data_IF_380871241118
#
_entry.id   IF_380871241118
#
_cell.length_a   1.000
_cell.length_b   1.000
_cell.length_c   1.000
_cell.angle_alpha   90.00
_cell.angle_beta   90.00
_cell.angle_gamma   90.00
#
_symmetry.space_group_name_H-M   'P 1'
#
loop_
_entity.id
_entity.type
_entity.pdbx_description
1 polymer ?
#
# COMPACT_ATOMS: atom_id res chain seq x y z
N UNK A 1 53.12 18.12 30.96
CA UNK A 1 52.23 17.25 29.54
C UNK A 1 50.60 17.86 29.66
N UNK A 2 51.06 19.36 29.94
CA UNK A 2 49.43 20.31 29.85
C UNK A 2 49.32 20.70 28.61
N UNK A 3 47.88 20.16 28.01
CA UNK A 3 47.17 20.21 26.73
C UNK A 3 46.22 21.25 27.78
N UNK A 4 45.85 22.17 27.31
CA UNK A 4 44.86 23.35 27.48
C UNK A 4 43.98 23.45 26.15
N UNK A 5 43.05 23.23 26.74
CA UNK A 5 41.65 23.47 25.97
C UNK A 5 41.22 24.74 25.80
N UNK A 6 41.05 25.45 24.67
CA UNK A 6 40.46 26.41 25.22
C UNK A 6 39.41 26.35 23.56
N UNK A 7 38.14 27.36 23.64
CA UNK A 7 37.01 27.89 22.79
C UNK A 7 37.41 28.78 21.75
N UNK A 8 37.31 28.65 20.17
CA UNK A 8 37.36 29.32 19.35
C UNK A 8 36.71 30.68 19.81
N UNK A 9 37.06 32.07 19.08
CA UNK A 9 35.85 32.77 18.87
C UNK A 9 34.68 33.11 18.26
N UNK A 10 34.68 32.25 17.66
CA UNK A 10 33.36 31.52 16.87
C UNK A 10 32.48 30.35 17.17
N UNK A 11 33.21 29.88 19.20
CA UNK A 11 32.50 28.93 19.56
C UNK A 11 30.74 28.98 19.43
N UNK A 12 30.25 28.38 18.90
CA UNK A 12 28.26 27.70 18.89
C UNK A 12 28.29 26.22 19.05
N UNK A 13 27.16 26.22 19.97
CA UNK A 13 26.40 24.56 20.30
C UNK A 13 25.57 24.37 19.14
N UNK A 14 25.30 25.57 18.54
CA UNK A 14 23.91 25.27 17.51
C UNK A 14 24.89 25.03 16.13
N UNK A 15 25.74 25.71 15.54
CA UNK A 15 26.92 25.11 14.78
C UNK A 15 26.77 23.97 14.21
N UNK A 16 27.05 23.30 14.81
CA UNK A 16 27.56 21.84 14.23
C UNK A 16 26.20 21.07 15.33
N UNK A 17 26.33 19.87 14.45
CA UNK A 17 25.45 18.61 14.38
C UNK A 17 26.03 16.98 14.56
N UNK A 18 25.96 16.06 15.64
CA UNK A 18 26.46 15.12 15.00
C UNK A 18 25.46 14.12 14.90
N UNK A 19 25.72 13.91 13.18
CA UNK A 19 24.32 12.68 12.57
C UNK A 19 24.97 11.15 12.57
N UNK A 20 24.77 10.40 13.19
CA UNK A 20 25.58 8.74 13.14
C UNK A 20 25.36 8.61 11.92
N UNK A 21 25.95 7.95 11.04
CA UNK A 21 25.68 7.51 9.59
C UNK A 21 26.31 6.08 9.73
N UNK A 22 25.11 5.42 8.97
CA UNK A 22 25.08 4.25 8.41
C UNK A 22 26.12 3.69 7.06
N UNK A 23 26.52 2.36 7.21
CA UNK A 23 27.48 2.07 5.60
C UNK A 23 27.37 3.11 4.42
N UNK A 24 25.77 2.78 3.99
CA UNK A 24 25.19 3.13 3.43
C UNK A 24 25.08 4.62 2.82
N UNK A 25 24.43 5.61 3.87
CA UNK A 25 24.78 7.04 4.11
C UNK A 25 26.30 7.53 3.74
N UNK A 26 26.69 6.75 4.71
CA UNK A 26 28.19 7.11 4.31
C UNK A 26 28.68 6.94 2.87
N UNK A 27 28.26 6.15 2.76
CA UNK A 27 28.90 5.75 1.19
C UNK A 27 28.06 6.79 0.40
N UNK A 28 27.31 7.02 0.21
CA UNK A 28 26.43 7.54 -0.34
C UNK A 28 26.97 9.36 -0.37
N UNK A 29 27.38 9.51 0.81
CA UNK A 29 28.01 11.20 0.78
C UNK A 29 29.62 10.90 0.20
N UNK A 30 30.23 9.90 0.30
CA UNK A 30 31.70 9.81 0.02
C UNK A 30 31.38 9.32 -1.19
N UNK A 31 30.92 9.04 -1.92
CA UNK A 31 30.38 8.83 -3.83
C UNK A 31 29.95 10.32 -4.10
N UNK A 32 29.51 10.70 -3.31
CA UNK A 32 29.33 12.58 -3.68
C UNK A 32 27.52 12.40 -4.57
N UNK A 33 27.26 10.98 -3.91
CA UNK A 33 25.39 11.11 -4.14
C UNK A 33 24.31 12.08 -3.97
N UNK A 34 22.93 12.17 -4.20
CA UNK A 34 22.27 13.25 -3.64
C UNK A 34 22.02 13.00 -2.50
N UNK A 35 21.87 13.58 -1.32
CA UNK A 35 21.24 12.98 0.20
C UNK A 35 20.73 15.00 0.43
N UNK A 36 19.36 14.62 1.08
CA UNK A 36 18.95 15.74 1.13
C UNK A 36 17.83 15.52 2.62
N UNK A 37 16.99 16.76 3.03
CA UNK A 37 16.64 16.42 4.01
C UNK A 37 15.06 17.11 4.26
N UNK A 38 14.20 16.42 3.96
CA UNK A 38 12.72 16.74 3.73
C UNK A 38 12.14 16.61 5.17
N UNK A 39 11.17 17.69 5.65
CA UNK A 39 10.51 18.11 6.64
C UNK A 39 9.46 19.39 6.68
N UNK A 40 8.29 18.57 7.05
CA UNK A 40 7.46 19.48 7.37
C UNK A 40 7.03 20.24 8.16
N UNK A 41 7.02 21.32 9.10
CA UNK A 41 6.80 21.91 10.68
C UNK A 41 6.72 21.62 11.13
N UNK A 42 5.79 20.74 11.01
CA UNK A 42 4.89 19.71 12.19
C UNK A 42 5.53 18.19 12.30
N UNK A 43 6.44 18.08 11.56
CA UNK A 43 6.21 16.47 11.17
C UNK A 43 7.91 16.00 11.36
N UNK A 44 8.29 14.96 11.69
CA UNK A 44 9.68 14.84 11.78
C UNK A 44 10.28 14.78 10.58
N UNK A 45 11.85 15.50 10.36
CA UNK A 45 12.96 15.32 9.80
C UNK A 45 13.29 13.84 9.11
N UNK A 46 13.36 13.56 7.96
CA UNK A 46 13.60 12.74 7.07
C UNK A 46 14.70 12.97 6.27
N UNK A 47 15.70 12.39 6.27
CA UNK A 47 16.77 12.26 5.83
C UNK A 47 16.59 11.09 4.43
N UNK A 48 16.71 11.30 2.75
CA UNK A 48 16.10 10.72 1.94
C UNK A 48 17.66 10.72 1.12
N UNK A 49 17.98 9.24 0.65
CA UNK A 49 19.21 9.47 -0.32
C UNK A 49 17.94 9.12 -1.60
N UNK A 50 18.56 9.03 -3.07
CA UNK A 50 18.41 8.41 -4.36
C UNK A 50 16.71 7.39 -4.06
N UNK A 51 17.53 6.46 -3.23
CA UNK A 51 16.49 5.11 -3.43
C UNK A 51 15.77 4.74 -1.66
N UNK A 52 15.95 5.37 -0.74
CA UNK A 52 15.86 5.18 0.89
C UNK A 52 15.40 6.59 1.42
N UNK A 53 14.58 5.95 2.66
CA UNK A 53 14.57 7.25 3.35
C UNK A 53 14.61 6.71 4.90
N UNK A 54 15.00 7.81 5.59
CA UNK A 54 15.37 7.50 7.02
C UNK A 54 14.85 8.65 7.93
N UNK A 55 14.04 8.26 9.37
CA UNK A 55 13.56 9.06 9.82
C UNK A 55 15.10 9.75 10.24
N UNK A 56 14.99 11.48 11.25
CA UNK A 56 16.19 11.79 11.84
C UNK A 56 15.66 11.80 13.48
N UNK A 57 16.48 10.82 14.49
CA UNK A 57 15.94 10.72 16.03
C UNK A 57 16.91 11.21 16.55
N UNK A 58 16.33 12.39 18.12
CA UNK A 58 17.31 12.83 18.58
C UNK A 58 17.51 12.13 19.72
N UNK A 59 18.92 11.50 19.77
CA UNK A 59 19.75 10.72 21.15
C UNK A 59 20.17 11.58 21.81
N UNK A 60 20.19 11.78 23.17
CA UNK A 60 20.49 12.58 24.65
C UNK A 60 21.74 11.73 25.03
N UNK A 61 23.07 12.51 25.10
CA UNK A 61 24.09 11.81 25.76
C UNK A 61 24.30 12.42 27.44
N UNK A 62 24.89 11.24 28.07
CA UNK A 62 25.10 12.00 29.61
C UNK A 62 26.23 12.83 29.68
N UNK A 63 27.31 12.66 28.46
CA UNK A 63 28.42 13.26 28.58
C UNK A 63 28.79 14.48 27.45
N UNK A 64 28.61 15.38 28.07
CA UNK A 64 29.90 16.60 26.64
C UNK A 64 30.42 16.13 25.73
N UNK A 65 30.54 16.33 24.41
CA UNK A 65 31.53 15.81 23.62
C UNK A 65 31.66 17.69 23.00
N UNK A 66 33.77 17.35 23.06
CA UNK A 66 33.89 18.93 22.41
C UNK A 66 34.32 18.45 21.17
N UNK A 67 33.42 19.07 20.35
CA UNK A 67 33.98 18.99 18.61
C UNK A 67 35.62 19.96 18.40
N UNK A 68 36.74 19.13 18.11
CA UNK A 68 37.73 20.17 17.18
C UNK A 68 38.11 19.79 16.04
N UNK A 69 38.63 20.62 15.51
CA UNK A 69 39.56 20.19 13.96
C UNK A 69 41.10 19.95 14.28
N UNK A 70 41.76 19.54 15.79
CA UNK A 70 42.85 19.13 16.16
C UNK A 70 42.67 17.67 15.75
N UNK A 71 43.69 17.30 14.64
CA UNK A 71 44.29 16.08 14.00
C UNK A 71 45.12 15.72 14.89
N UNK A 72 46.36 16.48 15.02
CA UNK A 72 48.03 15.75 15.05
C UNK A 72 47.80 15.77 16.69
N UNK A 73 47.67 13.80 17.19
CA UNK A 73 47.39 13.39 18.66
C UNK A 73 48.90 13.33 19.23
N UNK A 74 50.00 13.40 18.52
CA UNK A 74 51.00 13.02 18.57
C UNK A 74 51.67 13.66 19.87
N UNK A 75 52.47 13.06 20.61
CA UNK A 75 53.39 13.54 22.34
C UNK A 75 53.84 15.01 21.74
N UNK A 76 53.84 16.13 22.95
CA UNK A 76 54.60 16.87 22.66
C UNK A 76 56.30 17.06 22.37
N UNK A 77 56.60 17.37 21.61
CA UNK A 77 58.19 17.63 21.49
C UNK A 77 58.65 18.15 22.84
N UNK A 78 59.78 17.96 23.50
CA UNK A 78 60.11 18.43 24.99
C UNK A 78 60.57 19.70 24.91
N UNK A 79 59.99 20.61 23.84
CA UNK A 79 60.46 22.42 24.05
C UNK A 79 59.27 22.80 24.64
N UNK A 80 59.25 23.67 25.63
CA UNK A 80 58.27 24.29 26.72
C UNK A 80 56.76 24.73 26.06
N UNK A 81 55.96 24.55 25.52
CA UNK A 81 55.24 25.24 24.85
C UNK A 81 53.48 24.09 25.49
N UNK A 82 53.11 24.63 26.17
CA UNK A 82 51.67 24.26 26.29
C UNK A 82 50.72 24.25 25.09
N UNK A 83 50.50 23.06 24.53
CA UNK A 83 49.77 22.08 23.48
C UNK A 83 48.00 22.55 23.79
N UNK A 84 48.16 23.55 22.85
CA UNK A 84 46.40 24.10 22.76
C UNK A 84 45.45 23.40 21.61
N UNK A 85 44.54 22.83 22.22
CA UNK A 85 43.36 22.48 21.78
C UNK A 85 42.21 23.48 21.39
N UNK A 86 41.83 23.52 20.31
CA UNK A 86 40.80 24.70 19.65
C UNK A 86 39.25 23.69 19.78
N UNK A 87 38.30 24.28 20.28
CA UNK A 87 37.47 23.67 20.67
C UNK A 87 36.19 24.73 19.83
N UNK A 88 35.48 24.55 18.55
CA UNK A 88 34.75 25.34 17.71
C UNK A 88 33.53 25.04 18.14
N UNK A 89 32.87 23.82 19.17
CA UNK A 89 31.20 23.58 19.37
C UNK A 89 31.73 22.22 20.21
N UNK A 90 30.01 22.51 21.21
CA UNK A 90 30.05 21.20 21.55
C UNK A 90 28.17 20.49 21.33
N UNK A 91 28.69 19.20 21.54
CA UNK A 91 27.42 18.36 21.46
C UNK A 91 26.94 17.88 22.58
N UNK A 92 25.52 17.87 23.11
CA UNK A 92 24.87 16.60 24.35
C UNK A 92 24.30 15.92 23.77
N UNK A 93 23.61 15.83 22.34
CA UNK A 93 23.49 14.60 21.64
C UNK A 93 23.63 14.41 20.53
N UNK A 94 23.08 13.42 19.75
CA UNK A 94 23.84 12.97 18.32
C UNK A 94 22.61 12.87 17.45
N UNK A 95 22.26 13.10 16.61
CA UNK A 95 21.40 12.02 15.39
C UNK A 95 21.45 10.88 15.23
N UNK A 96 20.02 10.20 15.34
CA UNK A 96 20.40 8.37 14.67
C UNK A 96 19.29 8.35 13.33
N UNK A 97 19.80 7.49 12.53
CA UNK A 97 18.50 7.13 11.30
C UNK A 97 18.32 5.74 11.61
N UNK A 98 16.66 6.17 11.72
CA UNK A 98 15.76 5.11 11.69
C UNK A 98 15.06 4.69 9.96
N UNK A 99 14.98 3.68 9.68
CA UNK A 99 15.00 3.24 8.44
C UNK A 99 12.97 4.02 8.10
N UNK A 100 12.55 4.51 7.19
CA UNK A 100 11.18 4.96 6.95
C UNK A 100 10.31 3.95 6.30
N UNK A 101 9.54 2.90 6.77
CA UNK A 101 8.60 2.37 5.78
C UNK A 101 7.89 3.58 4.58
N UNK A 102 8.18 3.31 3.40
CA UNK A 102 7.18 3.70 2.18
C UNK A 102 5.37 3.49 2.96
N UNK A 103 4.24 4.62 2.34
CA UNK A 103 3.55 4.02 3.15
C UNK A 103 2.34 4.08 1.48
N UNK A 104 2.63 3.03 0.80
CA UNK A 104 1.24 3.21 -0.38
C UNK A 104 -0.02 3.73 0.46
N UNK A 105 -0.56 3.46 1.14
CA UNK A 105 -2.01 3.82 1.81
C UNK A 105 -2.26 4.92 1.80
N UNK A 106 -1.50 5.89 2.72
CA UNK A 106 -0.92 7.31 2.42
C UNK A 106 -1.20 7.72 1.24
N UNK A 107 -0.15 7.68 -0.12
CA UNK A 107 -0.05 7.92 -1.27
C UNK A 107 -1.46 7.52 -1.96
N UNK A 108 -2.39 6.52 -1.83
CA UNK A 108 -3.81 6.32 -2.42
C UNK A 108 -4.61 7.30 -2.07
N UNK A 109 -4.58 7.16 -0.40
CA UNK A 109 -5.27 8.30 0.04
C UNK A 109 -4.83 9.98 -0.47
N UNK A 110 -4.06 10.62 -0.90
CA UNK A 110 -3.71 11.69 -1.52
C UNK A 110 -4.35 11.92 -2.97
N UNK A 111 -3.81 10.66 -3.46
CA UNK A 111 -4.34 11.16 -5.24
C UNK A 111 -5.99 10.53 -5.00
N UNK A 112 -6.95 10.04 -4.21
CA UNK A 112 -7.91 9.91 -4.41
C UNK A 112 -8.72 11.16 -4.01
N UNK A 113 -7.93 12.59 -3.34
CA UNK A 113 -8.41 13.33 -3.42
C UNK A 113 -9.08 14.24 -4.39
N UNK A 114 -8.21 14.44 -5.39
CA UNK A 114 -8.23 14.86 -7.03
C UNK A 114 -8.57 13.43 -7.99
N UNK A 115 -9.35 12.59 -7.79
CA UNK A 115 -9.50 11.51 -9.01
C UNK A 115 -9.63 11.73 -10.06
N UNK A 116 -9.08 11.26 -11.00
CA UNK A 116 -9.44 11.22 -12.50
C UNK A 116 -11.21 10.54 -12.99
N UNK A 117 -11.68 11.24 -13.69
CA UNK A 117 -13.14 11.15 -14.21
C UNK A 117 -12.85 11.81 -15.40
N UNK A 118 -13.83 10.92 -16.10
CA UNK A 118 -14.21 11.22 -18.09
C UNK A 118 -14.09 12.99 -17.96
N UNK A 119 -13.90 13.69 -18.91
CA UNK A 119 -13.60 15.03 -18.93
C UNK A 119 -15.19 15.22 -19.55
N UNK A 120 -15.83 16.00 -18.59
CA UNK A 120 -17.08 15.77 -19.29
C UNK A 120 -16.84 17.80 -19.95
N UNK A 121 -17.58 17.52 -20.89
CA UNK A 121 -17.84 18.91 -22.20
C UNK A 121 -17.68 20.11 -21.41
N UNK A 122 -18.64 20.23 -20.18
CA UNK A 122 -19.39 21.87 -19.43
C UNK A 122 -18.62 21.80 -18.24
N UNK A 123 -17.55 20.93 -17.59
CA UNK A 123 -16.73 20.94 -16.02
C UNK A 123 -16.05 22.11 -16.23
N UNK A 124 -16.29 23.10 -16.87
CA UNK A 124 -15.85 24.50 -16.39
C UNK A 124 -15.52 25.51 -15.05
N UNK A 125 -16.48 25.26 -14.39
CA UNK A 125 -16.34 25.62 -13.04
C UNK A 125 -16.09 24.64 -11.93
N UNK A 126 -15.88 23.46 -11.83
CA UNK A 126 -15.11 22.84 -11.07
C UNK A 126 -14.40 22.45 -10.62
N UNK A 127 -12.91 23.29 -11.57
CA UNK A 127 -11.73 23.19 -11.40
C UNK A 127 -10.88 23.75 -10.41
N UNK A 128 -11.41 24.92 -9.93
CA UNK A 128 -10.45 25.73 -8.79
C UNK A 128 -9.96 24.63 -7.79
N UNK A 129 -10.70 24.46 -6.81
CA UNK A 129 -10.53 23.54 -5.37
C UNK A 129 -9.94 21.79 -6.12
N UNK A 130 -10.15 21.58 -7.27
CA UNK A 130 -9.56 20.40 -7.55
C UNK A 130 -7.94 20.19 -7.85
N UNK A 131 -7.88 21.35 -8.37
CA UNK A 131 -6.24 21.63 -8.84
C UNK A 131 -5.60 21.64 -7.89
N UNK A 132 -5.80 21.98 -6.79
CA UNK A 132 -4.87 22.48 -5.81
C UNK A 132 -4.22 21.21 -5.39
N UNK A 133 -4.82 20.04 -5.19
CA UNK A 133 -5.02 18.59 -5.07
C UNK A 133 -4.28 17.89 -5.52
N UNK A 134 -4.19 17.93 -7.17
CA UNK A 134 -3.25 17.52 -7.68
C UNK A 134 -1.33 17.46 -7.49
N UNK A 135 -1.15 16.27 -7.34
CA UNK A 135 0.69 16.24 -6.90
C UNK A 135 1.39 16.03 -8.21
N UNK A 136 2.33 16.55 -8.39
CA UNK A 136 3.74 16.19 -9.21
C UNK A 136 4.22 15.29 -8.30
N UNK A 137 5.51 15.06 -8.72
CA UNK A 137 6.63 13.84 -8.10
C UNK A 137 6.97 14.59 -7.48
N UNK A 138 7.63 16.27 -7.17
CA UNK A 138 7.94 16.80 -6.01
C UNK A 138 7.01 17.09 -4.45
N UNK A 139 5.68 17.34 -5.17
CA UNK A 139 4.89 17.37 -4.25
C UNK A 139 4.76 16.30 -3.43
N UNK A 140 4.51 14.71 -3.98
CA UNK A 140 4.35 13.86 -3.75
C UNK A 140 5.85 13.35 -2.51
N UNK A 141 6.35 14.08 -2.65
CA UNK A 141 7.96 13.46 -2.17
C UNK A 141 8.36 14.25 -1.02
N UNK A 142 7.79 15.62 -0.89
CA UNK A 142 7.44 16.59 0.47
C UNK A 142 6.36 16.21 1.25
N UNK A 143 5.11 15.93 0.56
CA UNK A 143 4.04 15.54 1.03
C UNK A 143 4.29 14.08 1.71
N UNK A 144 5.09 13.33 1.31
CA UNK A 144 5.18 11.78 2.04
C UNK A 144 6.35 11.79 2.69
N UNK A 145 7.60 12.41 2.89
CA UNK A 145 8.62 12.73 3.23
C UNK A 145 9.28 11.62 2.80
N UNK A 146 9.70 11.22 1.91
CA UNK A 146 10.19 9.73 1.37
C UNK A 146 10.84 10.37 -0.33
N UNK A 147 12.06 9.00 -0.77
CA UNK A 147 12.86 9.23 -2.09
C UNK A 147 11.71 9.58 -3.21
N UNK A 148 12.47 9.90 -4.13
CA UNK A 148 12.08 10.19 -4.98
C UNK A 148 11.71 8.86 -5.96
N UNK A 149 12.60 7.48 -6.04
CA UNK A 149 12.62 6.10 -6.25
C UNK A 149 11.08 5.07 -5.38
N UNK A 150 11.14 5.65 -3.80
CA UNK A 150 10.11 5.19 -3.06
C UNK A 150 9.21 5.81 -4.00
N UNK A 151 9.13 6.82 -3.91
CA UNK A 151 7.82 7.16 -4.48
C UNK A 151 7.21 6.87 -6.11
N UNK A 152 7.78 6.46 -6.90
CA UNK A 152 7.76 5.83 -7.80
C UNK A 152 7.26 4.28 -8.10
N UNK A 153 8.23 3.39 -6.93
CA UNK A 153 7.60 2.37 -6.66
C UNK A 153 6.19 2.37 -6.06
N UNK A 154 5.65 3.22 -4.87
CA UNK A 154 4.80 3.07 -4.58
C UNK A 154 3.67 3.48 -5.51
N UNK A 155 4.02 4.79 -6.37
CA UNK A 155 3.25 4.95 -7.76
C UNK A 155 2.66 3.95 -8.87
N UNK A 156 3.85 3.13 -9.17
CA UNK A 156 3.40 1.52 -9.83
C UNK A 156 2.73 0.25 -8.87
N UNK A 157 3.16 0.63 -7.47
CA UNK A 157 2.14 -0.47 -6.65
C UNK A 157 0.61 -0.29 -7.10
N UNK A 158 0.64 0.90 -7.01
CA UNK A 158 -1.27 1.55 -6.86
C UNK A 158 -1.62 1.48 -7.80
N UNK A 159 -0.82 1.03 -9.44
CA UNK A 159 -1.30 1.49 -10.70
C UNK A 159 -1.68 3.08 -11.15
N UNK A 160 -0.71 4.35 -10.11
CA UNK A 160 -0.91 5.87 -10.43
C UNK A 160 -0.93 5.62 -11.95
N UNK A 161 -0.96 6.88 -12.60
CA UNK A 161 -0.19 7.06 -13.66
C UNK A 161 -0.15 8.89 -13.39
N UNK A 162 0.45 9.15 -15.02
CA UNK A 162 0.78 10.92 -14.96
C UNK A 162 -0.50 11.53 -15.89
N UNK A 163 -0.51 12.27 -15.84
CA UNK A 163 -1.53 13.15 -16.73
C UNK A 163 -0.85 14.55 -16.49
N UNK A 164 -0.44 15.34 -17.85
CA UNK A 164 -0.43 16.64 -17.90
C UNK A 164 0.52 17.32 -16.46
N UNK A 165 1.34 16.18 -15.98
CA UNK A 165 2.55 16.74 -15.11
C UNK A 165 2.21 16.83 -14.26
N UNK A 166 1.14 15.70 -13.56
CA UNK A 166 0.34 15.21 -12.47
C UNK A 166 -0.19 13.66 -12.60
N UNK A 167 0.29 13.40 -10.75
CA UNK A 167 0.06 11.58 -10.83
C UNK A 167 -1.69 11.64 -10.18
N UNK A 168 -2.06 10.63 -10.50
CA UNK A 168 -3.46 10.47 -10.41
C UNK A 168 -3.96 8.66 -10.94
N UNK A 169 -5.10 8.73 -9.73
CA UNK A 169 -5.91 7.47 -9.95
C UNK A 169 -7.33 7.72 -10.71
N UNK A 170 -7.76 6.42 -11.24
CA UNK A 170 -8.88 6.42 -12.13
C UNK A 170 -9.92 6.70 -10.55
N UNK A 171 -11.05 7.41 -10.88
CA UNK A 171 -12.16 7.58 -9.15
C UNK A 171 -12.29 6.16 -9.24
N UNK A 172 -12.95 5.19 -7.90
CA UNK A 172 -12.82 3.52 -8.23
C UNK A 172 -14.27 3.44 -8.87
N UNK A 173 -15.15 3.87 -8.55
CA UNK A 173 -16.69 4.21 -9.59
C UNK A 173 -16.67 4.11 -11.24
N UNK A 174 -15.34 4.91 -11.61
CA UNK A 174 -15.56 5.22 -12.85
C UNK A 174 -14.68 3.90 -13.78
N UNK A 175 -13.63 3.73 -12.63
CA UNK A 175 -13.07 2.18 -13.36
C UNK A 175 -13.61 0.86 -12.95
N UNK A 176 -14.58 0.69 -12.17
CA UNK A 176 -15.86 -0.49 -12.21
C UNK A 176 -16.71 0.14 -12.98
N UNK A 177 -17.11 0.96 -13.67
CA UNK A 177 -17.25 1.32 -15.05
C UNK A 177 -16.82 0.63 -15.97
N UNK A 178 -16.38 1.69 -16.52
CA UNK A 178 -15.27 1.06 -17.46
C UNK A 178 -14.88 -0.36 -17.86
N UNK A 179 -14.32 -0.81 -16.79
CA UNK A 179 -14.12 -2.24 -16.95
C UNK A 179 -15.29 -2.88 -17.07
N UNK A 180 -16.12 -2.87 -16.62
CA UNK A 180 -17.28 -3.45 -16.94
C UNK A 180 -17.91 -3.11 -18.33
N UNK A 181 -18.08 -2.00 -18.72
CA UNK A 181 -18.02 -1.69 -20.25
C UNK A 181 -16.81 -2.60 -21.30
N UNK A 182 -15.62 -2.62 -20.90
CA UNK A 182 -14.91 -3.49 -21.44
C UNK A 182 -15.16 -5.07 -21.68
N UNK A 183 -15.10 -5.81 -20.36
CA UNK A 183 -15.88 -7.06 -20.36
C UNK A 183 -16.88 -7.58 -21.13
N UNK A 184 -18.17 -6.52 -20.94
CA UNK A 184 -19.36 -6.66 -21.97
C UNK A 184 -18.91 -5.90 -23.34
N UNK A 185 -18.27 -5.28 -23.71
CA UNK A 185 -17.11 -5.59 -25.20
C UNK A 185 -16.71 -6.65 -25.53
N UNK A 186 -15.98 -7.57 -24.92
CA UNK A 186 -15.26 -8.81 -24.97
C UNK A 186 -16.44 -9.69 -25.13
N UNK A 187 -17.49 -9.74 -24.38
CA UNK A 187 -18.30 -10.89 -24.50
C UNK A 187 -19.08 -10.65 -25.97
N UNK A 188 -18.99 -9.54 -26.27
CA UNK A 188 -20.17 -9.22 -27.95
C UNK A 188 -19.00 -9.49 -28.95
N UNK A 189 -17.72 -9.43 -28.98
CA UNK A 189 -16.87 -9.58 -29.98
C UNK A 189 -16.42 -10.75 -29.54
N UNK A 190 -16.54 -11.68 -28.86
CA UNK A 190 -16.05 -13.29 -28.83
C UNK A 190 -14.43 -12.71 -28.14
N UNK A 191 -13.98 -11.99 -27.89
CA UNK A 191 -12.17 -11.87 -27.60
C UNK A 191 -11.70 -12.65 -26.77
N UNK A 192 -10.24 -13.23 -27.22
CA UNK A 192 -9.76 -13.95 -26.31
C UNK A 192 -8.36 -12.71 -25.94
N UNK A 193 -9.06 -12.59 -24.27
CA UNK A 193 -8.41 -11.70 -23.60
C UNK A 193 -7.43 -12.37 -22.76
N UNK A 194 -7.43 -13.61 -22.54
CA UNK A 194 -7.02 -14.03 -21.44
C UNK A 194 -6.01 -14.82 -22.57
N UNK A 195 -5.60 -15.39 -23.77
CA UNK A 195 -4.36 -15.80 -24.42
C UNK A 195 -3.64 -14.57 -24.53
N UNK A 196 -2.18 -14.89 -24.65
CA UNK A 196 -1.01 -13.75 -24.93
C UNK A 196 -1.34 -13.97 -26.67
N UNK A 197 -1.51 -12.64 -27.10
CA UNK A 197 -0.63 -11.30 -26.43
C UNK A 197 -2.03 -10.65 -26.31
N UNK A 198 -2.96 -11.20 -26.08
CA UNK A 198 -4.46 -10.55 -25.84
C UNK A 198 -4.81 -9.81 -26.71
N UNK A 199 -5.64 -8.80 -26.76
CA UNK A 199 -6.57 -7.73 -27.25
C UNK A 199 -5.77 -6.49 -27.42
N UNK A 200 -5.34 -6.51 -28.82
CA UNK A 200 -4.93 -4.49 -28.91
C UNK A 200 -5.66 -3.13 -28.38
N UNK A 201 -5.03 -2.93 -27.47
CA UNK A 201 -5.88 -1.48 -26.66
C UNK A 201 -6.67 -0.72 -28.04
N UNK A 202 -6.07 -0.35 -29.23
CA UNK A 202 -6.80 0.46 -29.99
C UNK A 202 -8.07 -0.55 -30.30
N UNK A 203 -8.61 -1.70 -30.11
CA UNK A 203 -9.60 -2.10 -30.37
C UNK A 203 -11.13 -1.73 -29.45
N UNK A 204 -10.77 -1.57 -28.33
CA UNK A 204 -11.25 -1.28 -27.27
C UNK A 204 -11.58 -0.06 -27.85
N UNK A 205 -10.58 1.02 -28.29
CA UNK A 205 -11.08 2.17 -28.23
C UNK A 205 -11.79 2.58 -29.54
N UNK A 206 -11.89 1.71 -29.95
CA UNK A 206 -12.85 1.97 -31.33
C UNK A 206 -14.35 1.50 -30.93
N UNK A 207 -14.49 0.58 -29.71
CA UNK A 207 -15.56 0.35 -29.54
C UNK A 207 -16.41 1.00 -28.31
N UNK A 208 -15.11 1.70 -27.11
CA UNK A 208 -15.23 1.80 -26.66
C UNK A 208 -15.17 3.52 -26.37
N UNK A 209 -16.37 4.70 -26.23
CA UNK A 209 -15.82 5.98 -26.10
C UNK A 209 -14.89 6.51 -24.84
N UNK A 210 -14.30 5.80 -24.39
CA UNK A 210 -13.23 5.94 -23.71
C UNK A 210 -11.63 6.42 -23.59
N UNK A 211 -11.02 7.29 -22.83
CA UNK A 211 -9.81 7.66 -23.15
C UNK A 211 -8.67 6.80 -22.67
N UNK A 212 -7.87 6.53 -23.86
CA UNK A 212 -6.56 5.88 -24.10
C UNK A 212 -6.05 5.92 -22.12
N UNK A 213 -5.91 6.31 -21.79
CA UNK A 213 -5.49 5.97 -20.47
C UNK A 213 -6.23 5.25 -19.36
N UNK A 214 -7.53 5.98 -19.00
CA UNK A 214 -8.16 4.71 -18.95
C UNK A 214 -8.37 3.58 -18.88
N UNK A 215 -8.63 2.97 -20.42
CA UNK A 215 -8.30 1.83 -21.01
C UNK A 215 -7.07 1.05 -20.45
N UNK A 216 -5.60 1.69 -20.66
CA UNK A 216 -4.65 1.35 -20.02
C UNK A 216 -4.62 1.34 -18.65
N UNK A 217 -5.28 2.09 -17.80
CA UNK A 217 -4.96 1.49 -16.68
C UNK A 217 -5.99 0.64 -16.17
N UNK A 218 -6.94 0.32 -16.77
CA UNK A 218 -7.98 -1.34 -16.50
C UNK A 218 -6.62 -2.30 -16.61
N UNK A 219 -6.90 -2.36 -17.63
CA UNK A 219 -5.53 -3.20 -18.30
C UNK A 219 -4.59 -3.70 -17.30
N UNK A 220 -3.72 -2.57 -16.65
CA UNK A 220 -3.15 -2.93 -15.71
C UNK A 220 -2.97 -3.46 -14.55
N UNK A 221 -4.59 -2.48 -14.09
CA UNK A 221 -5.17 -3.22 -12.84
C UNK A 221 -5.65 -4.81 -12.85
N UNK A 222 -6.45 -4.96 -13.96
CA UNK A 222 -7.06 -6.38 -14.21
C UNK A 222 -6.34 -7.47 -14.59
N UNK A 223 -4.98 -7.05 -15.51
CA UNK A 223 -4.37 -7.90 -15.93
C UNK A 223 -2.61 -7.44 -16.23
N UNK A 224 -2.23 -7.96 -17.80
CA UNK A 224 -1.03 -6.68 -17.84
C UNK A 224 -1.44 -6.20 -19.59
N UNK A 225 -0.55 -5.58 -19.56
CA UNK A 225 0.01 -4.90 -20.78
C UNK A 225 1.25 -4.93 -21.68
N UNK A 226 1.57 -5.48 -22.43
CA UNK A 226 2.38 -6.23 -23.33
C UNK A 226 2.58 -5.34 -24.61
N UNK A 227 3.44 -4.68 -25.31
CA UNK A 227 3.54 -3.98 -26.85
C UNK A 227 3.92 -4.96 -27.93
N UNK A 228 3.26 -5.28 -28.81
CA UNK A 228 3.44 -5.88 -30.13
C UNK A 228 3.66 -5.42 -31.09
N UNK A 229 4.59 -4.92 -31.84
CA UNK A 229 4.59 -4.40 -33.09
C UNK A 229 4.02 -2.84 -32.87
N UNK A 230 4.22 -2.43 -31.97
CA UNK A 230 4.18 -0.27 -31.25
C UNK A 230 2.87 -0.57 -31.29
N UNK A 231 1.97 -2.09 -30.69
CA UNK A 231 0.76 -1.78 -30.06
C UNK A 231 0.88 -2.20 -28.26
N UNK A 232 -0.06 -1.58 -27.89
CA UNK A 232 -0.12 -2.44 -26.73
C UNK A 232 -1.64 -3.14 -26.64
N UNK A 233 -1.03 -4.11 -26.15
CA UNK A 233 -1.61 -5.54 -26.08
C UNK A 233 -2.21 -5.55 -24.55
N UNK A 234 -3.94 -5.77 -24.25
CA UNK A 234 -4.32 -5.90 -23.18
C UNK A 234 -4.53 -7.24 -22.90
N UNK A 235 -4.04 -8.28 -22.15
CA UNK A 235 -3.95 -9.24 -21.32
C UNK A 235 -4.90 -9.69 -20.30
N UNK A 236 -5.60 -9.81 -19.72
CA UNK A 236 -6.54 -9.95 -18.39
C UNK A 236 -6.06 -10.93 -17.72
N UNK A 237 -6.28 -10.58 -16.26
CA UNK A 237 -5.93 -11.90 -14.90
C UNK A 237 -7.15 -13.15 -15.02
N UNK A 238 -7.19 -14.28 -15.18
CA UNK A 238 -8.61 -14.82 -14.89
C UNK A 238 -8.97 -14.38 -13.68
N UNK A 239 -8.23 -14.76 -12.58
CA UNK A 239 -8.46 -14.48 -11.18
C UNK A 239 -8.94 -13.45 -11.17
N UNK A 240 -7.97 -12.09 -11.63
CA UNK A 240 -9.18 -10.97 -11.27
C UNK A 240 -10.31 -10.21 -11.74
N UNK A 241 -10.37 -10.98 -13.22
CA UNK A 241 -11.79 -10.55 -13.58
C UNK A 241 -13.20 -11.51 -13.01
N UNK A 242 -12.93 -12.71 -12.13
CA UNK A 242 -13.42 -13.73 -11.66
C UNK A 242 -14.03 -12.85 -10.16
N UNK A 243 -12.67 -12.03 -9.83
CA UNK A 243 -12.82 -11.38 -8.33
C UNK A 243 -13.46 -10.39 -8.38
N UNK A 244 -13.01 -9.51 -9.41
CA UNK A 244 -14.15 -8.12 -10.34
C UNK A 244 -16.07 -8.31 -10.37
N UNK A 245 -16.06 -9.35 -11.11
CA UNK A 245 -17.34 -10.11 -11.23
C UNK A 245 -17.86 -10.23 -9.76
N UNK A 246 -17.63 -11.06 -9.39
CA UNK A 246 -17.82 -11.14 -8.22
C UNK A 246 -18.50 -10.35 -6.60
N UNK A 247 -17.23 -9.09 -6.58
CA UNK A 247 -17.39 -8.22 -5.98
C UNK A 247 -18.51 -7.43 -6.29
N UNK A 248 -19.02 -7.02 -7.80
CA UNK A 248 -20.39 -6.58 -8.45
C UNK A 248 -21.06 -7.25 -8.15
N UNK A 249 -21.62 -8.47 -7.88
CA UNK A 249 -22.75 -9.67 -7.51
C UNK A 249 -23.03 -8.99 -6.00
N UNK A 250 -21.64 -8.58 -5.00
CA UNK A 250 -22.18 -8.32 -3.45
C UNK A 250 -22.64 -6.64 -3.58
N UNK A 251 -21.75 -6.22 -4.33
CA UNK A 251 -22.29 -4.75 -4.49
C UNK A 251 -23.36 -4.59 -4.69
N UNK A 252 -23.88 -5.18 -5.90
CA UNK A 252 -25.52 -5.35 -6.45
C UNK A 252 -26.43 -5.97 -5.31
N UNK A 253 -26.24 -7.13 -4.50
CA UNK A 253 -26.76 -7.15 -3.67
C UNK A 253 -27.40 -6.32 -1.89
N UNK A 254 -26.21 -6.01 -1.95
CA UNK A 254 -25.56 -4.82 -0.60
C UNK A 254 -26.81 -3.75 -0.72
N UNK A 255 -26.65 -2.89 -2.32
CA UNK A 255 -27.34 -1.85 -2.56
C UNK A 255 -28.93 -2.19 -2.88
N UNK A 256 -29.14 -3.10 -3.30
CA UNK A 256 -30.67 -3.78 -3.51
C UNK A 256 -31.07 -4.05 -1.74
N UNK A 257 -30.19 -4.72 -1.12
CA UNK A 257 -31.06 -4.35 0.71
C UNK A 257 -30.80 -3.04 1.12
N UNK A 258 -30.17 -2.19 1.10
CA UNK A 258 -30.16 -0.95 1.26
C UNK A 258 -31.46 -0.50 0.86
N UNK A 259 -31.73 -0.59 0.01
CA UNK A 259 -33.10 -0.15 -0.58
C UNK A 259 -34.58 -0.57 -0.52
N UNK A 260 -34.24 -1.50 -0.24
CA UNK A 260 -35.33 -2.32 0.54
C UNK A 260 -35.96 -2.08 2.06
N UNK A 261 -34.40 -2.08 2.88
CA UNK A 261 -34.27 -1.85 4.22
C UNK A 261 -34.94 -0.16 4.41
N UNK A 262 -34.57 0.94 3.41
CA UNK A 262 -35.02 1.83 3.11
C UNK A 262 -36.14 2.32 3.14
N UNK A 263 -37.07 1.70 2.29
CA UNK A 263 -38.43 1.43 2.23
C UNK A 263 -39.48 1.05 3.23
N UNK A 264 -38.89 0.05 3.75
CA UNK A 264 -39.64 -0.81 5.07
C UNK A 264 -39.30 -0.15 6.19
N UNK A 265 -38.20 1.18 6.13
CA UNK A 265 -38.06 1.28 7.93
C UNK A 265 -37.66 -0.05 8.33
N UNK A 266 -36.88 -1.00 7.99
CA UNK A 266 -36.36 -1.89 9.35
C UNK A 266 -34.62 -1.73 8.60
N UNK A 267 -34.11 -2.11 9.83
CA UNK A 267 -32.84 -2.02 10.54
C UNK A 267 -32.17 -3.18 9.26
N UNK A 268 -31.23 -2.91 8.60
CA UNK A 268 -30.37 -4.03 7.87
C UNK A 268 -29.85 -4.86 9.19
N UNK A 269 -29.83 -6.50 9.16
CA UNK A 269 -28.92 -6.91 9.97
C UNK A 269 -27.93 -8.08 9.15
N UNK A 270 -26.41 -7.53 9.13
CA UNK A 270 -25.56 -7.32 8.59
C UNK A 270 -24.81 -8.87 8.83
N UNK A 271 -25.75 -10.10 10.02
CA UNK A 271 -25.32 -11.27 10.01
C UNK A 271 -25.90 -12.46 8.92
N UNK A 272 -27.01 -11.89 8.31
CA UNK A 272 -27.86 -12.25 7.10
C UNK A 272 -27.18 -12.02 5.65
N UNK A 273 -26.37 -11.08 5.88
CA UNK A 273 -25.57 -10.64 4.78
C UNK A 273 -24.58 -11.69 3.75
N UNK A 274 -25.32 -12.09 2.73
CA UNK A 274 -24.73 -13.10 2.27
C UNK A 274 -25.57 -13.72 0.96
N UNK A 275 -25.01 -14.60 0.37
CA UNK A 275 -25.46 -15.39 -0.68
C UNK A 275 -25.82 -17.16 -0.32
N UNK A 276 -26.72 -17.31 -0.65
CA UNK A 276 -26.58 -19.02 -0.90
C UNK A 276 -25.62 -19.31 -1.75
N UNK A 277 -24.50 -20.99 -1.61
CA UNK A 277 -23.56 -20.27 -2.00
C UNK A 277 -23.89 -20.75 -3.35
N UNK A 278 -24.59 -21.93 -4.04
CA UNK A 278 -25.56 -22.75 -5.05
C UNK A 278 -26.04 -21.89 -6.36
N UNK A 279 -26.31 -20.70 -5.52
CA UNK A 279 -27.34 -19.31 -6.24
C UNK A 279 -26.38 -18.20 -6.69
N UNK A 280 -25.20 -17.94 -5.98
CA UNK A 280 -24.05 -17.02 -6.21
C UNK A 280 -23.18 -17.98 -7.29
N UNK A 281 -23.13 -19.10 -7.13
CA UNK A 281 -22.13 -19.98 -8.02
C UNK A 281 -22.41 -19.97 -9.73
N UNK A 282 -23.70 -20.15 -9.65
CA UNK A 282 -24.69 -19.42 -10.88
C UNK A 282 -24.69 -18.45 -11.15
N UNK A 283 -25.29 -17.14 -10.52
CA UNK A 283 -24.76 -16.24 -11.24
C UNK A 283 -23.43 -15.42 -11.21
N UNK A 284 -22.63 -16.25 -10.92
CA UNK A 284 -21.66 -15.41 -10.67
C UNK A 284 -20.71 -16.22 -11.83
N UNK A 285 -20.76 -17.69 -12.33
CA UNK A 285 -20.64 -17.99 -13.73
C UNK A 285 -21.39 -17.13 -14.79
N UNK A 286 -22.27 -17.03 -14.59
CA UNK A 286 -23.18 -16.18 -15.77
C UNK A 286 -22.81 -14.70 -16.13
N UNK A 287 -21.95 -14.07 -15.72
CA UNK A 287 -20.99 -13.17 -15.14
C UNK A 287 -19.92 -12.80 -15.43
N UNK A 288 -19.32 -13.84 -15.38
CA UNK A 288 -17.50 -14.22 -16.41
C UNK A 288 -17.63 -14.12 -17.53
N UNK A 289 -16.29 -13.95 -18.81
CA UNK A 289 -16.57 -14.08 -19.86
C UNK A 289 -16.33 -15.50 -19.50
N UNK A 290 -17.14 -16.40 -20.98
CA UNK A 290 -16.72 -17.56 -21.20
C UNK A 290 -15.41 -18.67 -21.19
N UNK A 291 -14.45 -17.64 -21.27
CA UNK A 291 -13.02 -18.12 -21.25
C UNK A 291 -12.57 -18.18 -19.69
N UNK A 292 -13.50 -17.79 -19.18
CA UNK A 292 -12.91 -18.05 -17.76
C UNK A 292 -13.28 -19.00 -16.86
N UNK A 293 -12.84 -19.95 -16.87
CA UNK A 293 -13.60 -21.13 -15.58
C UNK A 293 -13.44 -20.80 -14.07
N UNK A 294 -14.67 -20.54 -13.50
CA UNK A 294 -14.44 -19.46 -12.06
C UNK A 294 -14.38 -20.80 -11.23
N UNK A 295 -13.59 -21.25 -9.87
CA UNK A 295 -13.71 -21.50 -8.40
C UNK A 295 -13.46 -20.84 -7.44
N UNK A 296 -13.87 -21.43 -6.30
CA UNK A 296 -13.90 -20.69 -5.13
C UNK A 296 -12.86 -20.39 -4.00
N UNK A 297 -11.41 -21.00 -5.37
CA UNK A 297 -10.25 -20.51 -4.99
C UNK A 297 -10.04 -19.11 -5.26
N UNK A 298 -10.31 -18.61 -6.29
CA UNK A 298 -10.25 -17.48 -7.03
C UNK A 298 -11.10 -16.35 -6.33
N UNK A 299 -11.42 -16.54 -5.46
CA UNK A 299 -12.14 -15.94 -4.26
C UNK A 299 -11.67 -16.06 -3.00
N UNK A 300 -10.18 -16.65 -2.84
CA UNK A 300 -9.50 -16.88 -1.73
C UNK A 300 -8.92 -15.12 -1.42
N UNK A 301 -9.02 -15.11 -0.03
CA UNK A 301 -9.39 -13.58 0.92
C UNK A 301 -10.00 -12.16 0.22
N UNK A 302 -11.55 -12.68 -0.01
CA UNK A 302 -12.25 -12.21 -1.00
C UNK A 302 -13.97 -12.13 -0.22
N UNK A 303 -13.87 -13.69 0.12
CA UNK A 303 -15.20 -14.37 0.90
C UNK A 303 -14.70 -15.46 1.69
N UNK A 304 -15.51 -15.24 2.71
CA UNK A 304 -16.01 -16.61 3.54
C UNK A 304 -17.39 -17.43 3.24
N UNK A 305 -16.86 -18.65 3.39
CA UNK A 305 -17.91 -19.87 2.77
C UNK A 305 -18.31 -20.25 4.71
N UNK A 306 -19.70 -20.11 4.72
CA UNK A 306 -19.82 -20.32 6.10
C UNK A 306 -21.11 -21.76 5.95
N UNK A 307 -20.43 -22.89 6.53
CA UNK A 307 -21.33 -23.97 6.66
C UNK A 307 -22.53 -23.94 7.51
N UNK A 308 -23.84 -23.91 7.63
CA UNK A 308 -25.11 -23.41 8.26
C UNK A 308 -25.25 -25.05 8.89
N UNK A 309 -26.47 -25.10 10.09
CA UNK A 309 -26.65 -26.09 10.68
C UNK A 309 -27.60 -26.81 9.64
N UNK A 310 -27.29 -28.76 10.00
CA UNK A 310 -28.15 -29.31 9.12
C UNK A 310 -29.55 -28.93 8.42
N UNK A 311 -29.89 -28.69 7.47
CA UNK A 311 -31.27 -28.76 6.42
C UNK A 311 -31.23 -27.37 5.85
N UNK A 312 -29.88 -26.25 6.52
CA UNK A 312 -29.90 -25.00 5.61
C UNK A 312 -28.50 -25.20 4.87
N UNK A 313 -28.86 -24.42 3.42
CA UNK A 313 -28.01 -24.26 2.35
C UNK A 313 -26.55 -23.11 2.98
N UNK A 314 -25.41 -23.68 2.64
CA UNK A 314 -24.61 -22.90 2.78
C UNK A 314 -24.33 -21.72 2.46
N UNK A 315 -23.57 -20.82 3.03
CA UNK A 315 -23.55 -19.04 2.92
C UNK A 315 -23.12 -18.62 2.24
N UNK A 316 -22.24 -18.25 1.47
CA UNK A 316 -21.37 -17.13 1.04
C UNK A 316 -21.12 -15.55 1.52
N UNK A 317 -20.69 -15.15 1.98
CA UNK A 317 -20.07 -13.76 2.88
C UNK A 317 -18.99 -12.89 2.44
N UNK A 318 -19.25 -11.65 1.82
CA UNK A 318 -18.30 -10.86 1.35
C UNK A 318 -17.42 -10.00 2.86
N UNK A 319 -16.36 -10.69 2.58
CA UNK A 319 -15.23 -10.49 4.05
C UNK A 319 -13.99 -10.26 3.09
N UNK A 320 -13.04 -8.89 2.56
CA UNK A 320 -12.26 -9.19 1.80
C UNK A 320 -11.33 -8.72 2.94
N UNK A 321 -10.02 -9.44 2.88
CA UNK A 321 -8.94 -9.01 3.93
C UNK A 321 -8.33 -8.11 3.84
N UNK A 322 -8.55 -6.87 2.39
CA UNK A 322 -7.72 -5.57 2.47
C UNK A 322 -8.02 -4.73 3.59
N UNK A 323 -9.64 -5.04 3.84
CA UNK A 323 -10.40 -4.07 4.67
C UNK A 323 -9.84 -4.51 6.01
N UNK A 324 -9.11 -5.90 6.20
CA UNK A 324 -9.01 -6.14 8.02
C UNK A 324 -7.79 -5.05 8.43
N UNK A 325 -7.87 -4.75 9.25
CA UNK A 325 -6.76 -4.10 10.30
C UNK A 325 -5.06 -4.62 10.04
N UNK A 326 -3.84 -3.80 9.51
CA UNK A 326 -2.75 -4.44 9.44
C UNK A 326 -2.35 -4.67 10.73
N UNK A 327 -2.40 -4.83 12.02
CA UNK A 327 -2.24 -4.69 13.54
C UNK A 327 -2.46 -6.39 13.26
N UNK A 328 -1.79 -7.09 14.10
CA UNK A 328 -2.09 -8.48 14.15
C UNK A 328 -3.08 -8.93 15.10
N UNK A 329 -2.92 -8.05 16.17
CA UNK A 329 -3.72 -8.30 17.09
C UNK A 329 -5.23 -7.86 17.07
N UNK A 330 -5.66 -6.75 16.48
CA UNK A 330 -7.12 -5.88 15.99
C UNK A 330 -7.36 -6.72 14.32
N UNK A 331 -6.78 -7.88 13.75
CA UNK A 331 -7.28 -8.64 12.52
C UNK A 331 -7.60 -9.66 13.20
N UNK A 332 -7.06 -10.67 13.96
CA UNK A 332 -7.72 -11.47 14.88
C UNK A 332 -8.97 -11.39 15.58
N UNK A 333 -8.92 -10.28 16.15
CA UNK A 333 -10.33 -9.77 16.57
C UNK A 333 -10.80 -9.67 15.58
N UNK A 334 -11.30 -8.83 14.68
CA UNK A 334 -11.90 -8.72 13.84
C UNK A 334 -12.35 -10.19 12.87
N UNK A 335 -11.72 -11.20 12.88
CA UNK A 335 -12.01 -12.38 11.98
C UNK A 335 -12.37 -13.12 13.13
N UNK A 336 -12.63 -12.79 14.46
CA UNK A 336 -13.12 -14.41 15.49
C UNK A 336 -14.57 -13.40 16.11
N UNK A 337 -14.60 -11.86 15.35
CA UNK A 337 -16.06 -11.55 15.37
C UNK A 337 -17.09 -11.79 14.82
N UNK A 338 -16.32 -11.68 13.25
CA UNK A 338 -17.27 -12.65 12.26
C UNK A 338 -17.45 -13.84 12.08
N UNK A 339 -16.53 -14.92 12.89
CA UNK A 339 -16.47 -16.45 12.94
C UNK A 339 -16.02 -16.56 13.96
N UNK A 340 -16.81 -17.51 14.82
CA UNK A 340 -15.92 -18.17 16.31
C UNK A 340 -14.77 -19.28 16.55
N UNK A 341 -14.74 -19.97 15.42
CA UNK A 341 -13.86 -21.05 14.95
C UNK A 341 -13.54 -21.07 13.68
N UNK A 342 -12.30 -21.45 13.57
CA UNK A 342 -11.64 -21.39 11.97
C UNK A 342 -10.81 -22.82 11.78
N UNK A 343 -11.14 -23.07 10.58
CA UNK A 343 -9.82 -24.05 9.91
C UNK A 343 -8.73 -23.45 9.21
N UNK A 344 -7.36 -23.62 9.59
CA UNK A 344 -6.50 -23.50 8.83
C UNK A 344 -6.38 -22.59 7.61
N UNK A 345 -7.22 -23.65 6.51
CA UNK A 345 -7.85 -23.20 5.15
C UNK A 345 -8.13 -22.14 5.43
N UNK A 346 -9.33 -21.92 6.09
CA UNK A 346 -10.48 -20.57 6.07
C UNK A 346 -9.25 -19.71 6.58
N UNK A 347 -8.13 -19.27 7.32
CA UNK A 347 -7.63 -18.71 7.91
C UNK A 347 -6.70 -17.97 6.75
N UNK A 348 -5.61 -18.76 6.26
CA UNK A 348 -4.34 -18.46 5.69
C UNK A 348 -4.70 -17.38 4.70
N UNK A 349 -5.53 -17.15 3.95
CA UNK A 349 -5.85 -16.13 3.22
C UNK A 349 -5.37 -14.53 3.69
N UNK A 350 -6.32 -14.57 5.03
CA UNK A 350 -6.58 -13.32 5.16
C UNK A 350 -5.27 -13.12 6.73
N UNK A 351 -4.44 -14.23 7.16
CA UNK A 351 -3.03 -13.89 7.72
C UNK A 351 -1.95 -13.53 7.23
N UNK A 352 -1.83 -14.15 5.59
CA UNK A 352 -0.72 -14.27 5.00
C UNK A 352 -0.03 -13.28 4.90
N UNK A 353 -0.68 -11.90 4.79
CA UNK A 353 0.07 -10.19 4.59
C UNK A 353 0.58 -10.29 6.00
N UNK A 354 0.42 -10.97 7.28
CA UNK A 354 0.98 -10.53 8.56
C UNK A 354 2.26 -11.43 8.75
N UNK A 355 2.30 -12.25 7.91
CA UNK A 355 4.06 -13.35 7.94
C UNK A 355 4.64 -12.24 7.22
N UNK A 356 5.74 -12.10 8.44
CA UNK A 356 7.32 -11.46 8.17
C UNK A 356 8.93 -12.44 8.34
N UNK A 357 9.48 -11.78 7.65
CA UNK A 357 10.70 -12.66 8.48
C UNK A 357 10.88 -13.19 9.49
N UNK A 358 10.93 -11.97 10.49
CA UNK A 358 10.83 -12.48 11.63
C UNK A 358 9.81 -12.97 12.70
N UNK A 359 8.43 -13.25 12.02
CA UNK A 359 7.15 -13.62 12.18
C UNK A 359 6.43 -14.70 11.67
N UNK A 360 6.98 -15.61 11.86
CA UNK A 360 5.72 -16.88 11.44
C UNK A 360 4.04 -17.84 11.32
N UNK A 361 3.73 -17.94 10.09
CA UNK A 361 2.12 -18.19 9.97
C UNK A 361 2.06 -18.84 11.71
N UNK A 362 2.91 -20.03 12.31
CA UNK A 362 2.65 -20.71 13.44
C UNK A 362 3.12 -19.93 14.31
N UNK A 363 3.87 -19.13 14.84
CA UNK A 363 4.22 -18.36 15.27
C UNK A 363 3.03 -17.20 15.82
N UNK A 364 2.30 -16.67 14.83
CA UNK A 364 0.88 -15.55 14.80
C UNK A 364 -0.16 -16.36 15.52
N UNK A 365 -0.56 -17.80 15.11
CA UNK A 365 -1.56 -18.68 15.69
C UNK A 365 -1.28 -19.20 16.98
N UNK A 366 -0.35 -19.40 17.18
CA UNK A 366 0.36 -19.78 18.92
C UNK A 366 -0.22 -18.30 19.42
N UNK A 367 0.27 -17.19 19.48
CA UNK A 367 0.24 -15.82 19.87
C UNK A 367 -1.36 -15.71 19.96
N UNK A 368 -2.04 -15.55 19.00
CA UNK A 368 -3.15 -14.72 18.95
C UNK A 368 -4.77 -16.01 19.26
N UNK A 369 -4.50 -16.87 19.08
CA UNK A 369 -5.82 -17.78 18.67
C UNK A 369 -5.51 -19.13 19.96
N UNK A 370 -6.22 -19.94 20.22
CA UNK A 370 -6.62 -21.03 20.75
C UNK A 370 -6.79 -22.29 19.99
N UNK A 371 -5.93 -23.28 19.79
CA UNK A 371 -6.42 -24.59 19.00
C UNK A 371 -6.94 -25.38 19.90
N UNK A 372 -7.92 -25.59 18.98
CA UNK A 372 -8.99 -27.13 19.86
C UNK A 372 -8.71 -28.01 18.61
N UNK A 373 -9.08 -29.56 18.72
CA UNK A 373 -9.70 -30.35 17.92
C UNK A 373 -11.08 -30.27 17.93
N UNK A 374 -11.17 -30.70 16.62
CA UNK A 374 -13.05 -31.04 15.94
C UNK A 374 -13.06 -32.69 16.96
N UNK A 375 -13.99 -33.03 17.61
CA UNK A 375 -14.58 -34.31 17.71
C UNK A 375 -14.39 -35.26 16.19
N UNK A 376 -14.24 -36.16 16.56
CA UNK A 376 -13.72 -37.64 15.17
C UNK A 376 -13.15 -36.63 13.99
N UNK A 377 -12.30 -35.55 14.06
CA UNK A 377 -11.70 -35.33 12.59
C UNK A 377 -10.33 -35.07 13.69
N UNK A 378 -8.83 -35.13 12.43
CA UNK A 378 -7.77 -34.25 12.73
C UNK A 378 -7.75 -32.98 12.17
N UNK A 379 -8.88 -32.32 12.23
CA UNK A 379 -8.80 -30.91 11.53
C UNK A 379 -8.22 -30.24 12.86
N UNK A 380 -7.66 -28.86 13.04
CA UNK A 380 -7.46 -28.09 13.87
C UNK A 380 -8.66 -26.84 13.58
N UNK A 381 -9.05 -26.69 15.07
CA UNK A 381 -9.88 -25.37 14.86
C UNK A 381 -8.75 -24.53 15.93
N UNK A 382 -9.52 -23.17 15.28
CA UNK A 382 -9.02 -21.77 15.62
C UNK A 382 -9.73 -21.27 16.51
N UNK A 383 -9.97 -20.75 17.38
CA UNK A 383 -10.59 -19.61 18.20
C UNK A 383 -9.97 -18.63 18.99
N UNK A 384 -10.50 -17.02 19.28
CA UNK A 384 -10.39 -16.46 19.81
C UNK A 384 -9.50 -16.92 21.38
N UNK A 385 -8.77 -16.70 22.14
CA UNK A 385 -7.90 -16.47 22.79
C UNK A 385 -8.28 -15.88 24.51
#
# INVERSE_FOLDING_TARGET
MDSMIVTTADFNEDKYKLLQLNPEIEKAITTGSKVFIVGAPDARAVLCTEDKSYYIKKEDTSNLRLLTTHTDWSKPKETSDKRTIQVSGAARFHYLLEHKVPDPTKLRALLLEAPYEKPKRDAAQAKRAKLSKLYSMSDLVDALQVSEHEVSAMLQEIHAFEEAGTWRLLKPTYQSQIFTDMLDTIVQHDWDVLAEPGVPVKEFLNELEEPLVAIRQCCKLYGSLKAVNDEDHCTLDPVKVATFRAKSLFDEQAAEAQFQAQQEHVALNPADAGWELDQFMEKWKLRVPDSVTVNLEMLSGLVLVKPQKAGKPTRIVYFPEDLLSPEPKKRFEQLFTMQEKWTIKQLEPYIKSLVTRGTTQASLLLKHTRSSRQGNSSEKLYSRR
#
